data_IF_656293326550
#
_entry.id   IF_656293326550
#
_cell.length_a   1.000
_cell.length_b   1.000
_cell.length_c   1.000
_cell.angle_alpha   90.00
_cell.angle_beta   90.00
_cell.angle_gamma   90.00
#
_symmetry.space_group_name_H-M   'P 1'
#
loop_
_entity.id
_entity.type
_entity.pdbx_description
1 polymer ?
#
# COMPACT_ATOMS: atom_id res chain seq x y z
N UNK A 1 -1.51 -13.48 -0.80
CA UNK A 1 -1.20 -12.30 -0.45
C UNK A 1 -0.67 -11.68 -1.36
N UNK A 2 -0.79 -10.61 -1.90
CA UNK A 2 -1.10 -10.09 -3.09
C UNK A 2 -0.51 -8.95 -2.74
N UNK A 3 1.08 -8.74 -2.40
CA UNK A 3 1.91 -7.58 -1.90
C UNK A 3 3.15 -8.28 -2.03
N UNK A 4 4.71 -7.72 -2.30
CA UNK A 4 5.55 -7.86 -1.83
C UNK A 4 6.21 -7.02 -0.39
N UNK A 5 6.23 -7.21 0.43
CA UNK A 5 6.68 -6.31 1.87
C UNK A 5 8.20 -6.02 0.89
N UNK A 6 8.77 -4.21 1.15
CA UNK A 6 9.92 -3.61 0.68
C UNK A 6 10.85 -3.00 1.88
N UNK A 7 9.99 -2.45 2.89
CA UNK A 7 10.67 -2.96 3.91
C UNK A 7 10.10 -2.91 5.54
N UNK A 8 10.55 -3.29 6.26
CA UNK A 8 10.01 -3.54 7.91
C UNK A 8 8.63 -2.19 8.26
N UNK A 9 7.31 -3.05 8.32
CA UNK A 9 6.47 -2.03 8.63
C UNK A 9 6.20 -0.99 9.93
N UNK A 10 7.24 -1.72 10.69
CA UNK A 10 7.23 -1.58 12.38
C UNK A 10 7.16 0.17 12.32
N UNK A 11 7.84 0.91 11.59
CA UNK A 11 7.40 2.82 11.91
C UNK A 11 5.96 2.83 11.50
N UNK A 12 5.61 2.06 11.03
CA UNK A 12 3.92 2.28 11.09
C UNK A 12 3.08 1.94 12.22
N UNK A 13 3.60 1.08 13.03
CA UNK A 13 3.25 0.40 14.26
C UNK A 13 3.10 0.98 15.07
N UNK A 14 3.46 1.99 15.52
CA UNK A 14 2.97 3.30 16.58
C UNK A 14 1.90 3.99 16.51
N UNK A 15 0.99 3.56 15.35
CA UNK A 15 -0.12 4.37 14.92
C UNK A 15 -1.34 3.68 14.65
N UNK A 16 -2.48 3.55 15.24
CA UNK A 16 -3.91 3.06 13.99
C UNK A 16 -3.96 4.04 12.74
N UNK A 17 -4.33 3.02 11.71
CA UNK A 17 -4.50 3.78 10.35
C UNK A 17 -4.99 2.53 9.62
N UNK A 18 -5.66 3.88 8.52
CA UNK A 18 -6.28 2.92 7.09
C UNK A 18 -5.36 3.69 5.99
N UNK A 19 -5.67 3.06 4.82
CA UNK A 19 -4.78 2.92 3.68
C UNK A 19 -5.70 3.69 3.16
N UNK A 20 -5.42 4.53 2.41
CA UNK A 20 -6.05 6.04 1.24
C UNK A 20 -6.23 5.23 -0.23
N UNK A 21 -7.19 5.59 -0.45
CA UNK A 21 -7.63 4.79 -1.94
C UNK A 21 -7.44 5.89 -3.09
N UNK A 22 -6.22 6.93 -2.90
CA UNK A 22 -6.32 7.84 -3.98
C UNK A 22 -5.17 7.68 -4.95
N UNK A 23 -5.63 6.52 -5.94
CA UNK A 23 -4.75 5.98 -6.99
C UNK A 23 -5.05 7.30 -8.31
N UNK A 24 -3.58 7.77 -8.83
CA UNK A 24 -3.41 8.56 -10.09
C UNK A 24 -4.57 8.17 -10.80
N UNK A 25 -5.13 8.62 -12.00
CA UNK A 25 -6.41 8.18 -12.64
C UNK A 25 -7.15 7.42 -12.63
N UNK A 26 -7.72 7.34 -11.07
CA UNK A 26 -8.55 6.71 -11.24
C UNK A 26 -10.10 7.27 -10.03
N UNK A 27 -10.93 6.53 -9.94
CA UNK A 27 -12.50 7.54 -9.18
C UNK A 27 -11.81 7.41 -7.82
N UNK A 28 -12.04 8.81 -7.75
CA UNK A 28 -11.74 8.78 -6.30
C UNK A 28 -12.17 8.13 -5.03
N UNK A 29 -11.94 7.32 -3.95
CA UNK A 29 -12.41 6.49 -2.90
C UNK A 29 -11.50 7.29 -1.75
N UNK A 30 -12.08 7.50 -0.80
CA UNK A 30 -11.36 8.09 0.63
C UNK A 30 -10.25 7.15 1.03
N UNK A 31 -10.85 5.85 0.80
CA UNK A 31 -9.98 4.59 1.48
C UNK A 31 -10.68 3.31 1.00
N UNK A 32 -9.91 2.39 1.58
CA UNK A 32 -9.82 0.73 1.08
C UNK A 32 -9.83 -0.14 1.92
N UNK A 33 -8.76 0.08 2.76
CA UNK A 33 -8.54 -0.43 3.89
C UNK A 33 -7.19 -1.85 3.34
N UNK A 34 -7.08 -1.96 2.11
CA UNK A 34 -5.75 -3.37 1.58
C UNK A 34 -4.79 -3.76 2.68
N UNK A 35 -4.44 -2.37 3.30
CA UNK A 35 -3.20 -2.27 4.95
C UNK A 35 -3.84 -1.36 5.95
N UNK A 36 -3.97 -2.24 6.64
CA UNK A 36 -4.72 -1.39 7.95
C UNK A 36 -4.08 -1.81 9.00
N UNK A 37 -4.08 -1.03 10.23
CA UNK A 37 -3.42 -1.11 11.55
C UNK A 37 -4.67 -0.97 12.47
N UNK A 38 -4.90 -1.58 13.22
CA UNK A 38 -5.19 -1.01 14.61
C UNK A 38 -5.05 -2.26 16.32
N UNK A 39 -5.32 -1.52 16.97
CA UNK A 39 -4.88 -2.29 18.17
C UNK A 39 -5.90 -3.14 18.62
N UNK A 40 -5.53 -4.25 19.56
CA UNK A 40 -6.29 -5.15 19.66
C UNK A 40 -7.37 -4.65 20.73
N UNK A 41 -7.53 -3.91 21.44
CA UNK A 41 -8.61 -3.16 21.89
C UNK A 41 -8.89 -1.38 21.84
N UNK A 42 -8.65 -1.61 20.13
CA UNK A 42 -9.17 -0.42 19.90
C UNK A 42 -10.41 0.33 19.80
N UNK A 43 -10.72 1.61 20.35
CA UNK A 43 -12.30 2.02 20.23
C UNK A 43 -12.30 2.25 18.71
N UNK A 44 -11.80 2.41 17.56
CA UNK A 44 -11.86 2.60 16.93
C UNK A 44 -12.69 1.45 15.96
N UNK A 45 -12.38 0.48 16.11
CA UNK A 45 -12.77 -1.02 15.90
C UNK A 45 -14.47 -1.25 16.53
N UNK A 46 -14.35 -0.89 17.80
CA UNK A 46 -15.74 -1.35 18.00
C UNK A 46 -16.88 -0.50 17.39
N UNK A 47 -16.38 1.10 17.05
CA UNK A 47 -17.35 1.97 16.31
C UNK A 47 -17.85 1.59 15.22
N UNK A 48 -16.38 0.74 14.60
CA UNK A 48 -16.56 0.10 13.10
C UNK A 48 -18.06 -1.05 13.56
N UNK A 49 -17.48 -1.82 14.35
CA UNK A 49 -18.27 -3.33 14.65
C UNK A 49 -19.77 -2.71 14.48
N UNK A 50 -20.06 -1.63 15.65
CA UNK A 50 -21.49 -0.79 15.78
C UNK A 50 -21.98 -0.01 14.28
N UNK A 51 -20.86 0.29 13.95
CA UNK A 51 -21.55 1.13 12.12
C UNK A 51 -22.04 -0.13 11.21
N UNK A 52 -21.55 -1.55 11.46
CA UNK A 52 -21.42 -2.51 10.13
C UNK A 52 -23.14 -3.41 11.21
N UNK A 53 -23.29 -3.43 12.71
CA UNK A 53 -24.29 -3.84 13.34
C UNK A 53 -25.58 -2.94 12.94
N UNK A 54 -25.45 -2.05 12.80
CA UNK A 54 -26.84 -0.90 12.82
C UNK A 54 -26.80 0.11 11.66
N UNK A 55 -25.80 0.32 10.82
CA UNK A 55 -26.39 0.51 9.40
C UNK A 55 -27.06 -0.48 8.40
N UNK A 56 -27.34 0.07 7.37
CA UNK A 56 -27.81 -0.85 5.80
C UNK A 56 -27.26 -2.07 5.66
N UNK A 57 -26.87 -3.04 5.45
CA UNK A 57 -25.87 -3.96 4.73
C UNK A 57 -25.41 -3.93 3.43
N UNK A 58 -24.10 -3.91 2.80
CA UNK A 58 -23.26 -2.84 1.87
C UNK A 58 -24.25 -4.03 0.83
N UNK A 59 -23.63 -3.46 -0.26
CA UNK A 59 -24.57 -3.62 -1.84
C UNK A 59 -23.52 -5.37 -2.22
N UNK A 60 -24.52 -6.68 -2.64
CA UNK A 60 -23.39 -7.71 -2.84
C UNK A 60 -22.39 -7.04 -4.05
N UNK A 61 -21.16 -7.97 -3.76
CA UNK A 61 -20.08 -7.78 -4.60
C UNK A 61 -19.16 -6.64 -4.84
N UNK A 62 -19.88 -5.14 -3.49
CA UNK A 62 -18.84 -3.95 -3.70
C UNK A 62 -18.37 -4.20 -2.22
N UNK A 63 -17.18 -3.12 -2.33
CA UNK A 63 -16.41 -2.97 -1.48
C UNK A 63 -16.95 -1.96 -0.38
N UNK A 64 -17.83 -1.35 -0.43
CA UNK A 64 -19.14 -0.90 0.95
C UNK A 64 -18.29 -1.23 2.27
N UNK A 65 -18.35 -2.55 2.23
CA UNK A 65 -17.46 -3.49 3.90
C UNK A 65 -15.93 -2.97 3.99
N UNK A 66 -15.56 -1.97 3.18
CA UNK A 66 -13.85 -1.82 3.36
C UNK A 66 -14.39 -0.12 2.86
N UNK A 67 -14.16 0.63 1.96
CA UNK A 67 -13.88 2.09 1.85
C UNK A 67 -14.91 2.87 2.44
N UNK A 68 -16.29 2.33 2.44
CA UNK A 68 -17.42 3.26 2.64
C UNK A 68 -17.60 3.05 4.70
N UNK A 69 -17.30 1.81 4.71
CA UNK A 69 -17.16 1.33 6.16
C UNK A 69 -16.34 2.78 6.83
N UNK A 70 -15.21 2.31 6.32
CA UNK A 70 -13.52 3.67 6.87
C UNK A 70 -14.64 5.19 6.84
N UNK A 71 -14.72 5.04 5.56
CA UNK A 71 -15.19 6.69 5.45
C UNK A 71 -16.09 7.35 6.87
N UNK A 72 -17.41 6.10 6.80
CA UNK A 72 -18.67 6.22 7.68
C UNK A 72 -17.82 6.74 9.11
N UNK A 73 -17.04 5.56 9.48
CA UNK A 73 -16.45 5.85 10.81
C UNK A 73 -15.05 7.01 11.29
N UNK A 74 -14.95 7.48 9.87
CA UNK A 74 -13.43 8.64 10.14
C UNK A 74 -14.82 9.62 10.27
N UNK A 75 -16.11 10.21 9.92
CA UNK A 75 -16.82 11.08 9.60
C UNK A 75 -18.15 10.68 10.91
N UNK A 76 -18.11 10.07 11.75
CA UNK A 76 -18.57 9.69 13.15
C UNK A 76 -17.22 10.11 13.87
N UNK A 77 -16.04 9.80 13.93
CA UNK A 77 -15.53 10.29 14.24
C UNK A 77 -14.91 11.88 14.79
N UNK A 78 -15.05 12.18 13.73
CA UNK A 78 -14.91 13.99 13.17
C UNK A 78 -15.98 14.49 13.72
N UNK A 79 -16.93 13.72 13.61
CA UNK A 79 -18.46 14.86 13.94
C UNK A 79 -18.64 15.11 15.66
N UNK A 80 -17.51 13.89 16.35
CA UNK A 80 -18.16 13.84 17.16
C UNK A 80 -16.49 14.82 18.30
N UNK A 81 -15.54 15.45 17.22
CA UNK A 81 -14.48 16.11 17.80
C UNK A 81 -13.53 14.96 18.62
N UNK A 82 -13.92 13.71 18.26
CA UNK A 82 -13.07 12.96 18.44
C UNK A 82 -11.62 12.30 17.33
N UNK A 83 -10.38 12.66 17.33
CA UNK A 83 -9.30 12.16 16.81
C UNK A 83 -9.38 11.16 16.15
N UNK A 84 -9.73 10.95 14.82
CA UNK A 84 -9.23 9.78 13.46
C UNK A 84 -8.12 8.90 13.92
N UNK A 85 -8.26 8.08 13.70
CA UNK A 85 -7.03 7.35 12.68
C UNK A 85 -6.12 7.94 12.25
N UNK A 86 -5.04 7.62 11.97
CA UNK A 86 -4.08 8.03 10.87
C UNK A 86 -4.52 7.68 9.20
N UNK A 87 -3.79 8.55 8.28
CA UNK A 87 -4.52 8.23 7.05
C UNK A 87 -3.25 7.69 6.44
N UNK A 88 -2.96 6.25 5.57
CA UNK A 88 -1.74 6.32 5.32
C UNK A 88 -2.04 6.58 3.68
N UNK A 89 -0.98 7.10 2.67
CA UNK A 89 -1.18 7.37 1.60
C UNK A 89 -0.71 6.59 0.73
N UNK A 90 -1.72 5.69 0.28
CA UNK A 90 -1.51 4.99 -1.35
C UNK A 90 -0.44 4.49 -1.69
N UNK A 91 0.59 5.24 -2.13
CA UNK A 91 1.68 5.12 -2.71
C UNK A 91 3.01 4.95 -1.96
N UNK A 92 2.40 4.72 -0.75
CA UNK A 92 3.53 4.36 0.30
C UNK A 92 3.40 2.50 0.25
N UNK A 93 2.46 2.04 0.18
CA UNK A 93 1.70 0.61 -0.20
C UNK A 93 1.67 -0.14 -1.52
N UNK A 94 1.48 1.05 -2.10
CA UNK A 94 1.16 0.41 -3.74
C UNK A 94 2.27 2.14 -4.34
N UNK A 95 3.55 1.36 -4.76
CA UNK A 95 4.49 2.19 -5.21
C UNK A 95 3.91 2.84 -7.08
N UNK A 96 2.83 1.79 -7.55
CA UNK A 96 3.06 1.59 -9.12
C UNK A 96 1.95 2.67 -9.42
N UNK A 97 1.02 3.11 -7.79
CA UNK A 97 0.06 3.87 -7.82
C UNK A 97 0.45 5.60 -7.51
N UNK A 98 1.53 5.55 -7.26
CA UNK A 98 1.95 7.26 -7.40
C UNK A 98 2.17 7.93 -8.39
N UNK A 99 2.20 9.08 -8.66
CA UNK A 99 2.52 9.94 -9.56
C UNK A 99 3.28 9.76 -11.19
N UNK A 100 3.04 10.30 -12.10
CA UNK A 100 4.02 10.17 -12.88
C UNK A 100 5.67 9.79 -13.18
N UNK A 101 5.58 11.30 -12.02
CA UNK A 101 7.33 11.57 -11.61
C UNK A 101 7.54 10.36 -10.52
N UNK A 102 7.51 10.03 -10.03
CA UNK A 102 7.73 8.72 -8.83
C UNK A 102 7.20 7.52 -8.97
N UNK A 103 6.43 7.05 -9.80
CA UNK A 103 5.63 5.57 -10.22
C UNK A 103 6.89 4.06 -9.87
N UNK A 104 6.84 3.41 -9.30
CA UNK A 104 7.25 2.23 -9.61
C UNK A 104 7.46 1.83 -10.71
N UNK A 105 8.46 1.36 -11.44
CA UNK A 105 8.01 0.38 -12.51
C UNK A 105 8.02 -0.71 -12.63
N UNK A 106 6.48 -1.51 -13.80
CA UNK A 106 5.93 -2.92 -13.51
C UNK A 106 6.93 -3.89 -13.04
N UNK A 107 6.75 -4.55 -11.62
CA UNK A 107 7.29 -5.66 -11.46
C UNK A 107 7.81 -7.09 -12.48
N UNK A 108 6.55 -6.84 -13.29
CA UNK A 108 6.22 -8.12 -14.09
C UNK A 108 7.16 -7.91 -15.58
N UNK A 109 7.49 -6.68 -15.67
CA UNK A 109 8.22 -5.93 -16.78
C UNK A 109 9.92 -6.36 -16.55
N UNK A 110 10.61 -6.26 -17.79
CA UNK A 110 12.08 -6.47 -17.36
C UNK A 110 12.45 -4.62 -17.84
N UNK A 111 13.58 -4.63 -17.00
CA UNK A 111 14.36 -3.12 -17.24
C UNK A 111 14.58 -2.81 -18.19
N UNK A 112 14.53 -1.28 -18.51
CA UNK A 112 14.63 -0.47 -19.86
C UNK A 112 16.31 -0.76 -19.99
N UNK A 113 16.73 -1.39 -21.23
CA UNK A 113 17.91 -0.82 -21.59
C UNK A 113 19.02 -0.30 -21.37
N UNK A 114 18.66 0.60 -21.44
CA UNK A 114 19.17 2.00 -20.73
C UNK A 114 19.40 2.55 -19.25
N UNK A 115 18.79 1.23 -17.93
CA UNK A 115 18.81 1.20 -17.15
C UNK A 115 18.08 2.31 -16.57
N UNK A 116 17.48 2.90 -17.29
CA UNK A 116 16.75 4.61 -16.82
C UNK A 116 15.42 4.28 -16.22
N UNK A 117 15.29 4.93 -14.99
CA UNK A 117 13.61 5.51 -14.65
C UNK A 117 13.47 6.78 -14.62
N UNK A 118 12.72 6.86 -13.55
CA UNK A 118 11.72 8.44 -14.10
C UNK A 118 13.20 9.63 -13.40
N UNK A 119 13.02 10.70 -14.58
CA UNK A 119 13.74 12.14 -14.43
C UNK A 119 15.13 12.05 -14.27
N UNK A 120 15.66 10.53 -15.38
CA UNK A 120 17.07 10.16 -15.65
C UNK A 120 17.58 9.63 -14.42
N UNK A 121 16.88 9.05 -13.28
CA UNK A 121 17.37 8.21 -12.49
C UNK A 121 17.16 6.60 -12.55
N UNK A 122 18.07 6.06 -12.14
CA UNK A 122 18.72 4.60 -12.59
C UNK A 122 17.72 3.64 -11.97
N UNK A 123 18.02 2.39 -12.28
CA UNK A 123 17.56 0.79 -11.90
C UNK A 123 18.23 -0.24 -10.75
N UNK A 124 19.63 0.38 -11.07
CA UNK A 124 20.63 0.08 -9.95
C UNK A 124 20.50 0.09 -9.16
N UNK A 125 21.35 -1.29 -8.35
CA UNK A 125 21.33 -1.08 -7.16
C UNK A 125 22.15 0.42 -6.37
N UNK A 126 21.38 0.56 -5.17
CA UNK A 126 22.00 2.10 -4.79
C UNK A 126 22.16 3.51 -5.47
N UNK A 127 21.20 2.89 -6.57
CA UNK A 127 20.50 3.99 -7.66
C UNK A 127 19.38 4.38 -7.01
N UNK A 128 18.68 5.74 -8.22
CA UNK A 128 17.31 6.48 -7.84
C UNK A 128 15.77 5.44 -7.20
N UNK A 129 15.93 4.74 -7.89
CA UNK A 129 14.98 3.47 -7.84
C UNK A 129 15.12 2.36 -6.18
N UNK A 130 16.18 2.04 -5.99
CA UNK A 130 16.52 1.72 -4.71
C UNK A 130 16.18 2.41 -4.09
N UNK A 131 16.93 4.08 -3.68
CA UNK A 131 16.48 4.94 -2.66
C UNK A 131 14.84 5.58 -1.84
N UNK A 132 14.05 5.37 -3.59
CA UNK A 132 12.37 5.19 -3.21
C UNK A 132 11.86 4.12 -2.90
N UNK A 133 12.42 2.94 -2.99
CA UNK A 133 12.05 1.50 -2.17
C UNK A 133 12.20 1.35 -0.58
N UNK A 134 13.00 2.42 -0.19
CA UNK A 134 12.85 2.47 1.30
C UNK A 134 12.29 3.51 1.40
N UNK A 135 11.83 4.21 1.10
CA UNK A 135 10.58 4.62 1.46
C UNK A 135 9.00 4.19 1.37
N UNK A 136 8.95 3.75 0.37
CA UNK A 136 7.44 2.70 0.25
C UNK A 136 7.87 1.47 0.60
N UNK A 137 6.67 0.60 1.69
CA UNK A 137 5.85 -0.45 1.96
C UNK A 137 6.06 -1.44 2.13
N UNK A 138 5.36 -1.52 0.32
CA UNK A 138 4.96 -2.58 -0.03
C UNK A 138 4.59 -2.20 -1.41
N UNK A 139 5.11 -3.63 -2.54
CA UNK A 139 4.10 -3.23 -3.90
C UNK A 139 3.08 -4.36 -3.93
N UNK A 140 2.32 -3.87 -4.46
CA UNK A 140 1.19 -4.50 -4.89
C UNK A 140 1.17 -4.91 -6.10
N UNK A 141 0.43 -6.30 -5.88
CA UNK A 141 0.73 -7.32 -7.37
C UNK A 141 -0.94 -7.32 -8.09
N UNK A 142 -1.88 -6.69 -7.65
CA UNK A 142 -3.08 -6.64 -8.46
C UNK A 142 -3.29 -8.16 -8.80
N UNK A 143 -3.63 -9.10 -8.13
CA UNK A 143 -3.78 -10.61 -8.63
C UNK A 143 -2.80 -11.11 -9.65
N UNK A 144 -1.42 -10.94 -9.29
CA UNK A 144 -0.89 -11.13 -10.31
C UNK A 144 0.31 -12.18 -9.83
N UNK A 145 -0.10 -12.95 -8.75
CA UNK A 145 1.43 -13.92 -7.82
C UNK A 145 1.68 -15.01 -8.79
N UNK A 146 0.94 -15.17 -9.34
CA UNK A 146 1.33 -16.48 -10.74
C UNK A 146 2.45 -16.03 -11.70
N UNK A 147 2.67 -14.55 -12.01
CA UNK A 147 3.83 -14.05 -12.94
C UNK A 147 4.96 -14.57 -12.27
N UNK A 148 5.76 -14.60 -13.07
CA UNK A 148 7.51 -14.63 -12.59
C UNK A 148 7.88 -13.06 -12.84
N UNK A 149 8.66 -13.00 -11.76
CA UNK A 149 9.71 -11.81 -12.07
C UNK A 149 10.72 -11.94 -13.09
N UNK A 150 10.95 -11.02 -13.54
CA UNK A 150 11.69 -11.32 -14.93
C UNK A 150 13.30 -11.54 -14.12
N UNK A 151 14.06 -12.24 -14.67
CA UNK A 151 15.43 -12.47 -13.55
C UNK A 151 16.49 -11.45 -14.38
N UNK A 152 16.96 -10.63 -12.89
CA UNK A 152 17.89 -9.71 -13.43
C UNK A 152 16.97 -8.45 -13.69
N UNK A 153 15.99 -8.37 -13.26
CA UNK A 153 15.04 -7.11 -13.06
C UNK A 153 15.28 -6.70 -11.70
N UNK A 154 14.40 -5.46 -11.68
CA UNK A 154 14.41 -4.83 -10.50
C UNK A 154 14.11 -5.38 -9.13
N UNK A 155 12.77 -6.16 -9.31
CA UNK A 155 12.77 -6.80 -8.43
C UNK A 155 13.52 -8.08 -7.85
N UNK A 156 13.72 -8.59 -8.85
CA UNK A 156 14.78 -9.82 -8.59
C UNK A 156 15.69 -9.44 -7.57
N UNK A 157 16.69 -8.14 -8.22
CA UNK A 157 17.86 -7.51 -7.75
C UNK A 157 17.70 -6.61 -6.57
N UNK A 158 16.54 -6.05 -6.42
CA UNK A 158 16.59 -4.53 -5.27
C UNK A 158 15.86 -5.87 -4.32
N UNK A 159 15.14 -6.44 -4.49
CA UNK A 159 14.22 -6.72 -3.60
C UNK A 159 14.56 -8.74 -3.23
N UNK A 160 14.08 -9.39 -3.66
CA UNK A 160 14.24 -11.03 -3.65
C UNK A 160 15.85 -11.28 -3.39
N UNK A 161 16.96 -11.08 -4.06
CA UNK A 161 18.22 -11.29 -3.73
C UNK A 161 18.77 -10.35 -2.28
N UNK A 162 18.41 -9.36 -1.56
CA UNK A 162 18.34 -8.89 -0.57
C UNK A 162 17.79 -9.98 0.49
N UNK A 163 16.75 -10.41 0.30
CA UNK A 163 15.99 -11.17 1.43
C UNK A 163 16.43 -12.57 1.16
N UNK A 164 17.15 -12.95 0.23
CA UNK A 164 18.00 -14.03 0.54
C UNK A 164 19.07 -14.17 1.12
N UNK A 165 19.76 -13.34 0.73
CA UNK A 165 20.98 -12.73 1.64
C UNK A 165 20.61 -12.66 3.07
N UNK A 166 19.84 -11.57 3.53
CA UNK A 166 19.80 -12.08 4.96
C UNK A 166 18.94 -13.40 5.65
N UNK A 167 18.62 -13.95 4.66
CA UNK A 167 17.98 -15.30 5.38
C UNK A 167 18.72 -16.49 5.22
N UNK A 168 20.22 -16.53 4.29
CA UNK A 168 21.40 -17.20 4.33
C UNK A 168 22.54 -17.05 5.53
N UNK A 169 22.25 -16.04 6.29
CA UNK A 169 22.62 -15.29 7.14
C UNK A 169 24.22 -14.55 6.99
#
# INVERSE_FOLDING_TARGET
MDSLLTRNLEPLLEHEFVTQWDCYDKPYSAFNGALLRFHQHSPYLCEAFHVMATSTPPRTGSTDWGSILYLKLWRRLVANSIPPFKILPFCFNDGRSCGLDNRLPDPFKPDRKDGKWTEGFGVEEGGGLDRVLRKVFAVHLHNQWEKEFPKGGWVDRLLLRRYDRVLRG
#
